data_IF_302860754307
#
_entry.id   IF_302860754307
#
_cell.length_a   1.000
_cell.length_b   1.000
_cell.length_c   1.000
_cell.angle_alpha   90.00
_cell.angle_beta   90.00
_cell.angle_gamma   90.00
#
_symmetry.space_group_name_H-M   'P 1'
#
loop_
_entity.id
_entity.type
_entity.pdbx_description
1 polymer ?
#
# COMPACT_ATOMS: atom_id res chain seq x y z
N UNK A 1 17.44 9.43 1.57
CA UNK A 1 16.58 8.17 2.21
C UNK A 1 15.87 7.48 1.66
N UNK A 2 15.83 5.83 2.35
CA UNK A 2 14.65 4.44 1.92
C UNK A 2 13.59 5.33 2.42
N UNK A 3 12.72 4.41 1.55
CA UNK A 3 11.32 4.37 2.49
C UNK A 3 11.25 3.80 3.61
N UNK A 4 10.36 3.80 4.48
CA UNK A 4 10.01 3.34 5.70
C UNK A 4 8.50 2.70 6.06
N UNK A 5 8.51 1.49 6.90
CA UNK A 5 7.47 1.29 7.14
C UNK A 5 7.23 -0.49 7.14
N UNK A 6 6.26 -1.39 6.75
CA UNK A 6 6.07 -2.45 6.86
C UNK A 6 6.76 -3.13 5.76
N UNK A 7 7.83 -4.13 5.67
CA UNK A 7 8.26 -4.82 4.41
C UNK A 7 7.41 -5.73 3.58
N UNK A 8 6.11 -6.15 4.39
CA UNK A 8 4.78 -6.84 4.30
C UNK A 8 4.31 -6.39 4.20
N UNK A 9 3.74 -4.93 3.81
CA UNK A 9 2.77 -4.00 3.34
C UNK A 9 2.20 -5.03 2.04
N UNK A 10 0.69 -4.37 2.77
CA UNK A 10 -0.62 -4.97 1.21
C UNK A 10 -0.10 -3.26 0.15
N UNK A 11 0.40 -2.39 0.99
CA UNK A 11 0.03 -0.51 -0.15
C UNK A 11 1.38 -0.23 0.50
N UNK A 12 1.65 0.53 -0.92
CA UNK A 12 3.50 1.40 -0.66
C UNK A 12 2.25 2.62 -0.80
N UNK A 13 2.81 3.93 0.04
CA UNK A 13 2.82 5.05 -0.42
C UNK A 13 3.88 5.58 -1.05
N UNK A 14 3.98 6.12 -2.47
CA UNK A 14 4.78 6.93 -3.15
C UNK A 14 4.38 8.67 -2.91
N UNK A 15 5.52 9.16 -2.64
CA UNK A 15 5.15 10.91 -2.70
C UNK A 15 6.38 11.15 -3.75
N UNK A 16 6.61 12.48 -3.90
CA UNK A 16 7.42 12.99 -4.46
C UNK A 16 8.92 12.90 -4.25
N UNK A 17 9.35 13.62 -2.93
CA UNK A 17 10.62 14.11 -2.18
C UNK A 17 10.58 14.57 -0.92
N UNK A 18 11.53 13.84 -0.62
CA UNK A 18 12.31 14.81 1.01
C UNK A 18 11.56 16.15 1.14
N UNK A 19 10.99 16.93 2.26
CA UNK A 19 11.13 17.95 2.46
C UNK A 19 12.32 18.05 3.65
N UNK A 20 12.22 19.59 4.40
CA UNK A 20 13.33 19.24 5.37
C UNK A 20 13.19 19.12 6.88
N UNK A 21 12.08 18.66 7.10
CA UNK A 21 11.73 17.75 7.90
C UNK A 21 12.82 16.49 8.10
N UNK A 22 11.78 15.71 6.90
CA UNK A 22 12.04 14.28 7.09
C UNK A 22 13.72 14.45 5.85
N UNK A 23 14.51 15.32 5.43
CA UNK A 23 15.61 15.31 5.50
C UNK A 23 16.55 15.21 6.59
N UNK A 24 16.17 16.12 7.63
CA UNK A 24 16.45 16.12 8.64
C UNK A 24 16.48 15.05 9.98
N UNK A 25 15.20 14.31 10.07
CA UNK A 25 15.19 13.39 10.85
C UNK A 25 15.30 11.31 9.97
N UNK A 26 15.80 11.79 8.47
CA UNK A 26 16.14 10.25 8.13
C UNK A 26 14.89 9.59 7.21
N UNK A 27 13.75 10.11 7.57
CA UNK A 27 12.14 9.59 7.72
C UNK A 27 11.38 10.21 6.86
N UNK A 28 10.72 9.53 5.77
CA UNK A 28 9.66 10.13 5.07
C UNK A 28 8.45 10.34 5.94
N UNK A 29 7.62 11.13 5.03
CA UNK A 29 6.37 11.87 6.01
C UNK A 29 6.62 12.08 7.36
N UNK A 30 7.38 12.82 7.88
CA UNK A 30 7.60 13.48 9.27
C UNK A 30 7.42 14.68 9.46
N UNK A 31 7.13 15.47 8.66
CA UNK A 31 6.44 16.66 8.68
C UNK A 31 5.15 17.30 8.16
N UNK A 32 4.93 18.13 7.92
CA UNK A 32 3.43 18.58 7.75
C UNK A 32 2.98 17.88 6.88
N UNK A 33 3.25 17.66 5.70
CA UNK A 33 2.66 16.61 4.70
C UNK A 33 1.89 15.28 5.42
N UNK A 34 3.19 14.62 6.04
CA UNK A 34 3.23 13.31 7.11
C UNK A 34 2.34 13.54 8.04
N UNK A 35 1.92 14.69 8.65
CA UNK A 35 0.67 14.56 10.03
C UNK A 35 -0.63 14.37 9.17
N UNK A 36 -0.08 15.43 8.06
CA UNK A 36 -1.72 14.88 7.32
C UNK A 36 -2.01 13.50 6.83
N UNK A 37 -0.80 12.90 6.19
CA UNK A 37 -1.13 11.90 5.87
C UNK A 37 -1.22 11.03 6.62
N UNK A 38 -1.09 11.14 7.98
CA UNK A 38 -1.66 10.48 9.10
C UNK A 38 -3.05 10.41 9.92
N UNK A 39 -3.49 11.87 9.42
CA UNK A 39 -5.04 11.74 9.63
C UNK A 39 -5.45 11.66 8.90
N UNK A 40 -5.00 11.13 7.63
CA UNK A 40 -6.41 10.84 6.65
C UNK A 40 -5.99 9.62 6.32
N UNK A 41 -4.84 8.86 7.10
CA UNK A 41 -5.00 6.83 6.87
C UNK A 41 -5.56 6.57 8.14
N UNK A 42 -5.69 7.29 9.93
CA UNK A 42 -6.47 7.07 10.51
C UNK A 42 -8.09 7.43 9.82
N UNK A 43 -8.63 8.27 9.34
CA UNK A 43 -9.36 8.58 9.25
C UNK A 43 -10.10 7.22 8.32
N UNK A 44 -9.55 6.93 7.24
CA UNK A 44 -9.49 5.42 6.42
C UNK A 44 -9.71 4.33 7.12
N UNK A 45 -9.10 3.80 8.27
CA UNK A 45 -8.97 3.13 8.84
C UNK A 45 -7.84 1.79 8.66
N UNK A 46 -6.62 3.06 7.74
CA UNK A 46 -5.07 2.20 7.87
C UNK A 46 -4.39 2.62 8.82
N UNK A 47 -3.98 1.75 9.64
CA UNK A 47 -3.01 1.78 10.36
C UNK A 47 -1.56 2.24 9.60
N UNK A 48 -0.78 3.32 10.14
CA UNK A 48 0.48 3.41 9.49
C UNK A 48 1.56 2.33 9.83
N UNK A 49 1.40 1.61 10.62
CA UNK A 49 2.23 0.41 10.68
C UNK A 49 2.32 -0.04 10.06
N UNK A 50 1.12 -0.64 9.16
CA UNK A 50 0.97 -1.54 8.44
C UNK A 50 1.38 -1.30 6.74
N UNK A 51 1.50 -0.01 7.11
CA UNK A 51 1.81 0.29 5.20
C UNK A 51 3.44 0.67 5.27
N UNK A 52 4.09 0.70 3.80
CA UNK A 52 5.20 1.18 3.77
C UNK A 52 4.97 2.37 2.99
N UNK A 53 5.89 3.85 2.94
CA UNK A 53 6.21 4.73 2.62
C UNK A 53 7.30 5.72 2.11
N UNK A 54 7.31 5.78 0.82
CA UNK A 54 8.63 6.25 0.46
C UNK A 54 8.50 7.69 -0.62
N UNK A 55 9.60 7.70 -1.19
CA UNK A 55 9.33 8.66 -2.41
C UNK A 55 10.13 8.76 -3.78
N UNK A 56 9.52 9.39 -4.79
CA UNK A 56 10.17 9.03 -5.99
C UNK A 56 11.65 9.14 -5.55
N UNK A 57 12.03 10.26 -5.46
CA UNK A 57 13.53 11.33 -4.75
C UNK A 57 13.49 10.85 -3.82
N UNK A 58 14.82 10.67 -3.56
CA UNK A 58 15.02 9.98 -2.31
C UNK A 58 16.43 11.17 -1.34
N UNK A 59 16.48 12.18 -2.43
CA UNK A 59 17.30 13.33 -1.53
C UNK A 59 16.39 14.73 -1.68
N UNK A 60 16.65 15.43 -0.78
CA UNK A 60 15.71 16.67 -0.55
C UNK A 60 16.67 17.69 -1.86
N UNK A 61 15.46 18.19 -2.75
CA UNK A 61 15.44 19.46 -3.34
C UNK A 61 15.68 20.57 -3.31
N UNK A 62 16.66 21.24 -3.59
CA UNK A 62 17.25 22.71 -2.81
C UNK A 62 15.92 23.25 -2.94
N UNK A 63 15.49 24.14 -1.42
CA UNK A 63 14.44 25.01 -1.52
C UNK A 63 13.23 24.40 -1.79
N UNK A 64 12.93 22.94 -1.27
CA UNK A 64 11.77 22.74 -1.29
C UNK A 64 11.14 22.18 -2.99
N UNK A 65 11.74 22.59 -4.04
CA UNK A 65 11.10 22.77 -5.40
C UNK A 65 11.10 21.18 -6.01
N UNK A 66 10.39 21.28 -6.93
CA UNK A 66 9.79 20.17 -7.92
C UNK A 66 11.63 19.31 -8.36
N UNK A 67 11.22 18.23 -8.23
CA UNK A 67 12.25 17.75 -8.75
C UNK A 67 12.57 17.37 -10.26
N UNK A 68 13.60 17.76 -10.52
CA UNK A 68 14.09 17.76 -12.36
C UNK A 68 13.75 16.63 -12.56
N UNK A 69 13.09 16.14 -14.12
CA UNK A 69 13.05 14.79 -14.91
C UNK A 69 14.81 14.25 -14.64
N UNK A 70 15.73 14.75 -14.39
CA UNK A 70 16.83 14.15 -14.23
C UNK A 70 17.46 13.29 -13.00
N UNK A 71 16.59 13.83 -12.25
CA UNK A 71 16.72 13.64 -10.66
C UNK A 71 16.03 12.53 -10.03
N UNK A 72 14.57 12.59 -10.67
CA UNK A 72 13.36 11.40 -10.81
C UNK A 72 14.25 10.03 -11.59
N UNK A 73 14.87 10.17 -12.98
CA UNK A 73 15.72 8.85 -13.09
C UNK A 73 16.41 8.37 -12.69
N UNK A 74 17.26 9.39 -11.90
CA UNK A 74 18.10 8.88 -11.14
C UNK A 74 17.84 8.03 -9.91
N UNK A 75 16.75 8.32 -9.44
CA UNK A 75 16.25 7.82 -8.44
C UNK A 75 15.53 6.65 -8.67
N UNK A 76 15.00 6.32 -10.35
CA UNK A 76 13.66 5.12 -10.26
C UNK A 76 14.34 3.79 -10.38
N UNK A 77 15.48 3.46 -9.93
CA UNK A 77 15.82 2.02 -9.36
C UNK A 77 15.94 1.62 -8.62
N UNK A 78 15.99 2.98 -7.52
CA UNK A 78 15.68 2.46 -6.32
C UNK A 78 14.23 2.11 -5.66
N UNK A 79 13.04 3.33 -6.53
CA UNK A 79 11.78 2.82 -6.04
C UNK A 79 11.45 1.76 -6.75
N UNK A 80 12.29 1.13 -7.58
CA UNK A 80 11.30 -0.12 -8.21
C UNK A 80 11.72 -1.38 -7.62
N UNK A 81 13.12 -0.97 -6.86
CA UNK A 81 13.41 -2.26 -5.93
C UNK A 81 12.65 -2.41 -4.67
N UNK A 82 12.62 -0.66 -4.19
CA UNK A 82 11.70 -1.16 -2.93
C UNK A 82 10.29 -1.84 -3.49
N UNK A 83 9.71 -1.23 -4.20
CA UNK A 83 8.22 -2.20 -4.87
C UNK A 83 8.53 -3.49 -5.15
N UNK A 84 9.71 -3.76 -5.54
CA UNK A 84 9.58 -5.49 -5.78
C UNK A 84 10.14 -6.11 -4.23
N UNK A 85 10.56 -5.04 -3.10
CA UNK A 85 11.01 -6.30 -2.09
C UNK A 85 9.42 -6.44 -0.94
N UNK A 86 8.62 -5.13 -0.77
CA UNK A 86 7.97 -4.76 -0.99
C UNK A 86 7.10 -5.65 -1.30
N UNK A 87 6.44 -5.75 -2.51
CA UNK A 87 5.85 -6.94 -3.36
C UNK A 87 3.85 -6.27 -2.95
N UNK A 88 4.00 -5.18 -2.98
CA UNK A 88 2.67 -4.63 -2.00
C UNK A 88 1.41 -5.29 -3.26
N UNK A 89 0.09 -5.39 -2.87
CA UNK A 89 -0.86 -5.34 -3.67
C UNK A 89 -1.41 -4.13 -4.86
N UNK A 90 -1.27 -2.99 -4.01
CA UNK A 90 -1.23 -1.68 -4.14
C UNK A 90 -0.54 -0.70 -4.58
N UNK A 91 0.02 0.02 -5.29
CA UNK A 91 1.08 0.86 -5.07
C UNK A 91 0.39 2.32 -5.25
N UNK A 92 0.17 2.72 -4.08
CA UNK A 92 -0.59 4.29 -3.67
C UNK A 92 0.14 5.42 -4.62
N UNK A 93 -0.17 6.17 -5.77
CA UNK A 93 0.82 7.30 -5.98
C UNK A 93 0.11 8.56 -5.36
N UNK A 94 0.79 9.31 -4.61
CA UNK A 94 0.55 10.55 -4.37
C UNK A 94 1.27 12.02 -4.80
N UNK A 95 0.41 12.47 -6.20
CA UNK A 95 0.57 13.65 -6.27
C UNK A 95 1.24 13.54 -8.08
N UNK A 96 1.80 14.49 -8.79
CA UNK A 96 1.38 14.72 -9.94
C UNK A 96 3.38 13.63 -10.47
N UNK A 97 4.67 14.25 -9.50
CA UNK A 97 5.43 14.26 -9.58
C UNK A 97 5.48 12.05 -9.88
N UNK A 98 4.79 11.63 -8.39
CA UNK A 98 4.80 10.31 -8.70
C UNK A 98 3.72 9.81 -9.72
N UNK A 99 2.55 10.12 -10.10
CA UNK A 99 1.80 9.51 -11.09
C UNK A 99 2.49 9.56 -12.45
N UNK A 100 3.33 10.64 -12.64
CA UNK A 100 4.26 10.79 -14.35
C UNK A 100 5.23 10.24 -13.73
N UNK A 101 6.11 10.11 -12.98
CA UNK A 101 7.02 9.05 -12.98
C UNK A 101 7.16 7.51 -13.09
N UNK A 102 6.08 6.68 -12.27
CA UNK A 102 5.41 5.40 -12.44
C UNK A 102 5.11 5.18 -13.57
N UNK A 103 3.97 5.94 -13.78
CA UNK A 103 2.78 5.96 -14.99
C UNK A 103 2.76 6.52 -16.07
N UNK A 104 3.61 7.57 -15.91
CA UNK A 104 3.76 8.42 -17.54
C UNK A 104 2.45 9.51 -17.75
N UNK A 105 1.90 9.68 -16.20
CA UNK A 105 0.46 9.96 -16.29
C UNK A 105 0.60 11.73 -16.53
N UNK A 106 -0.14 12.47 -16.67
CA UNK A 106 -0.80 14.07 -16.35
C UNK A 106 -2.01 13.96 -15.93
N UNK A 107 -2.09 15.37 -15.75
CA UNK A 107 -3.64 15.84 -14.95
C UNK A 107 -4.43 14.67 -13.99
N UNK A 108 -3.40 14.83 -12.80
CA UNK A 108 -4.04 13.72 -11.21
C UNK A 108 -5.35 14.33 -11.13
N UNK A 109 -5.88 15.68 -11.29
CA UNK A 109 -7.05 15.98 -11.51
C UNK A 109 -8.36 15.45 -11.85
N UNK A 110 -8.50 14.85 -13.06
CA UNK A 110 -8.88 14.01 -13.89
C UNK A 110 -8.92 12.43 -13.39
N UNK A 111 -7.51 11.91 -12.64
CA UNK A 111 -7.32 10.54 -12.71
C UNK A 111 -7.24 10.15 -11.00
N UNK A 112 -7.34 10.70 -9.84
CA UNK A 112 -7.72 10.65 -8.90
C UNK A 112 -8.79 9.29 -8.54
N UNK A 113 -8.19 8.79 -7.34
CA UNK A 113 -9.42 7.57 -6.91
C UNK A 113 -9.60 6.36 -8.19
N UNK A 114 -8.61 6.53 -9.25
CA UNK A 114 -8.49 5.48 -10.19
C UNK A 114 -7.62 4.18 -9.66
N UNK A 115 -7.99 3.04 -9.73
CA UNK A 115 -6.80 1.83 -10.20
C UNK A 115 -6.63 1.91 -11.60
N UNK A 116 -4.83 1.91 -11.73
CA UNK A 116 -4.36 1.92 -12.91
C UNK A 116 -3.42 0.68 -13.00
N UNK A 117 -3.69 -0.78 -13.40
CA UNK A 117 -3.16 -1.68 -13.81
C UNK A 117 -1.52 -1.42 -15.01
N UNK A 118 -0.34 -1.57 -14.69
CA UNK A 118 0.91 -1.35 -15.67
C UNK A 118 1.85 -2.54 -15.43
N UNK A 119 2.16 -3.35 -15.48
CA UNK A 119 3.18 -3.88 -15.72
C UNK A 119 2.61 -5.42 -14.84
N UNK A 120 1.16 -5.74 -14.95
CA UNK A 120 1.02 -6.89 -13.89
C UNK A 120 1.03 -5.91 -12.09
N UNK A 121 1.25 -4.93 -12.10
CA UNK A 121 0.95 -4.11 -10.88
C UNK A 121 -0.23 -3.10 -10.66
N UNK A 122 -0.74 -3.14 -9.49
CA UNK A 122 -2.06 -2.13 -9.33
C UNK A 122 -1.66 -0.98 -8.38
N UNK A 123 -2.18 -0.49 -9.43
CA UNK A 123 -1.82 1.77 -9.28
C UNK A 123 -2.81 2.79 -8.79
N UNK A 124 -2.88 3.02 -7.06
CA UNK A 124 -4.32 3.54 -7.09
C UNK A 124 -3.58 5.03 -7.14
N UNK A 125 -4.23 6.06 -7.43
CA UNK A 125 -4.20 7.76 -8.00
C UNK A 125 -4.84 8.43 -7.29
N UNK A 126 -3.86 9.18 -6.43
CA UNK A 126 -4.90 10.05 -5.55
C UNK A 126 -3.61 11.44 -5.68
N UNK A 127 -4.50 12.39 -5.05
CA UNK A 127 -3.95 14.18 -4.55
C UNK A 127 -2.38 13.55 -3.61
N UNK A 128 -1.53 14.38 -3.62
CA UNK A 128 -0.42 14.29 -2.58
C UNK A 128 -0.91 15.32 -1.37
N UNK A 129 -0.64 14.97 0.31
CA UNK A 129 -1.23 15.58 0.67
C UNK A 129 -0.72 17.00 1.63
N UNK A 130 0.24 16.82 0.71
CA UNK A 130 0.96 18.55 0.84
C UNK A 130 -0.46 19.98 0.21
N UNK A 131 -0.85 18.93 -0.87
CA UNK A 131 -1.60 20.24 -1.72
C UNK A 131 -3.07 20.51 -0.77
N UNK A 132 -3.49 19.43 0.02
CA UNK A 132 -4.54 20.24 1.17
C UNK A 132 -4.04 21.47 1.98
N UNK A 133 -2.81 21.68 2.45
CA UNK A 133 -1.87 22.65 3.21
C UNK A 133 -2.49 24.27 2.47
N UNK A 134 -2.64 24.31 1.31
CA UNK A 134 -2.59 25.15 -0.19
C UNK A 134 -4.39 25.30 -0.24
N UNK A 135 -4.79 24.19 -0.31
CA UNK A 135 -6.40 24.00 -0.77
C UNK A 135 -7.50 23.17 0.24
N UNK A 136 -7.86 23.17 1.28
CA UNK A 136 -8.42 22.87 2.66
C UNK A 136 -9.79 21.82 1.82
N UNK A 137 -10.10 22.20 0.44
CA UNK A 137 -11.31 21.49 -0.10
C UNK A 137 -10.71 20.09 -0.73
N UNK A 138 -9.47 19.98 -1.00
CA UNK A 138 -9.00 18.51 -1.41
C UNK A 138 -8.96 17.76 -0.19
N UNK A 139 -9.68 18.29 1.08
CA UNK A 139 -8.94 17.02 2.30
C UNK A 139 -10.08 16.15 1.91
N UNK A 140 -11.95 16.44 1.56
CA UNK A 140 -13.04 16.01 1.34
C UNK A 140 -12.47 14.60 0.19
N UNK A 141 -11.98 15.10 -0.71
CA UNK A 141 -11.41 14.39 -2.18
C UNK A 141 -10.70 13.34 -1.37
N UNK A 142 -9.41 13.79 -0.76
CA UNK A 142 -8.74 13.37 -0.62
C UNK A 142 -8.97 11.85 0.24
N UNK A 143 -9.48 12.56 1.77
CA UNK A 143 -10.21 11.30 2.13
C UNK A 143 -11.00 10.28 1.65
N UNK A 144 -12.11 10.45 0.74
CA UNK A 144 -12.88 9.86 -0.19
C UNK A 144 -12.00 8.93 -0.89
N UNK A 145 -11.11 9.59 -1.25
CA UNK A 145 -9.78 8.27 -2.30
C UNK A 145 -9.30 7.11 -1.09
N UNK A 146 -8.71 7.91 0.14
CA UNK A 146 -8.59 6.75 1.12
C UNK A 146 -9.43 5.79 1.46
N UNK A 147 -10.27 6.40 1.52
CA UNK A 147 -11.46 5.35 2.25
C UNK A 147 -12.08 3.98 0.75
N UNK A 148 -12.00 4.86 -0.50
CA UNK A 148 -11.99 3.71 -1.55
C UNK A 148 -10.38 3.01 -1.70
N UNK A 149 -9.60 3.56 -1.30
CA UNK A 149 -8.04 2.79 -1.29
C UNK A 149 -8.23 1.48 -0.53
N UNK A 150 -9.10 1.77 0.90
CA UNK A 150 -8.76 0.62 1.76
C UNK A 150 -10.36 -0.56 1.78
N UNK A 151 -10.98 -0.05 1.22
CA UNK A 151 -12.28 -0.83 0.27
C UNK A 151 -11.67 -1.84 -1.07
N UNK A 152 -10.25 -0.99 -1.58
CA UNK A 152 -9.95 -1.86 -2.61
C UNK A 152 -8.45 -2.95 -1.76
N UNK A 153 -8.41 -2.38 -0.66
CA UNK A 153 -7.60 -3.67 0.30
C UNK A 153 -7.97 -4.50 0.51
N UNK A 154 -9.41 -4.44 1.29
CA UNK A 154 -10.04 -5.64 1.52
C UNK A 154 -11.22 -6.36 0.59
N UNK A 155 -11.40 -5.71 -0.77
CA UNK A 155 -12.06 -6.20 -1.82
C UNK A 155 -10.71 -7.71 -2.59
N UNK A 156 -9.88 -7.29 -2.48
CA UNK A 156 -8.42 -7.45 -3.13
C UNK A 156 -7.86 -8.67 -2.63
N UNK A 157 -8.34 -8.82 -1.61
CA UNK A 157 -7.65 -10.19 -0.62
C UNK A 157 -8.67 -11.32 -0.58
N UNK A 158 -9.69 -11.11 -1.11
CA UNK A 158 -10.82 -12.64 -1.46
C UNK A 158 -10.47 -13.32 -2.47
N UNK A 159 -8.77 -13.51 -2.33
CA UNK A 159 -8.45 -14.84 -3.23
C UNK A 159 -8.89 -15.84 -3.16
N UNK A 160 -10.13 -16.92 -3.40
CA UNK A 160 -10.69 -18.02 -3.20
C UNK A 160 -9.18 -19.08 -3.94
N UNK A 161 -8.47 -18.98 -3.52
CA UNK A 161 -8.12 -21.14 -3.51
C UNK A 161 -8.75 -21.48 -3.26
N UNK A 162 -9.19 -22.49 -3.90
CA UNK A 162 -9.67 -24.08 -3.73
C UNK A 162 -8.48 -25.28 -3.67
N UNK A 163 -8.20 -25.68 -1.62
CA UNK A 163 -7.40 -26.29 -1.40
C UNK A 163 -8.35 -27.79 -1.18
N UNK A 164 -7.84 -28.87 -1.29
CA UNK A 164 -7.92 -30.18 -0.99
C UNK A 164 -7.13 -30.12 0.61
N UNK A 165 -8.10 -30.74 1.76
CA UNK A 165 -7.89 -30.35 3.04
C UNK A 165 -8.53 -31.69 3.63
N UNK A 166 -8.17 -32.13 4.81
CA UNK A 166 -8.91 -32.57 5.50
C UNK A 166 -9.35 -31.87 6.40
N UNK A 167 -10.44 -32.35 6.70
CA UNK A 167 -11.59 -30.94 7.71
C UNK A 167 -11.32 -31.48 9.14
N UNK A 168 -10.77 -30.50 9.84
CA UNK A 168 -10.80 -31.14 11.63
C UNK A 168 -11.90 -31.40 11.62
N UNK A 169 -13.31 -31.00 11.58
CA UNK A 169 -14.37 -30.62 12.05
C UNK A 169 -15.50 -32.20 11.33
N UNK A 170 -15.42 -32.48 9.79
CA UNK A 170 -16.48 -33.44 9.07
C UNK A 170 -15.41 -34.64 9.24
N UNK A 171 -14.31 -34.52 9.52
CA UNK A 171 -13.06 -35.83 8.86
C UNK A 171 -12.63 -36.05 7.68
N UNK A 172 -13.82 -35.24 6.70
CA UNK A 172 -13.35 -35.68 5.55
C UNK A 172 -12.42 -34.56 4.96
N UNK A 173 -11.91 -35.47 3.62
CA UNK A 173 -11.01 -34.89 2.77
C UNK A 173 -11.52 -33.93 1.70
N UNK A 174 -12.04 -32.76 2.00
CA UNK A 174 -12.80 -31.94 0.99
C UNK A 174 -11.91 -30.43 0.88
N UNK A 175 -12.86 -29.93 -0.04
CA UNK A 175 -12.44 -28.77 -0.92
C UNK A 175 -12.48 -27.37 0.42
N UNK A 176 -11.62 -26.81 0.72
CA UNK A 176 -11.66 -25.73 1.00
C UNK A 176 -11.67 -24.41 0.70
N UNK A 177 -12.32 -23.36 0.68
CA UNK A 177 -11.92 -22.08 0.43
C UNK A 177 -11.08 -21.03 0.95
N UNK A 178 -9.87 -20.75 0.76
CA UNK A 178 -9.47 -20.60 1.35
C UNK A 178 -9.69 -18.36 0.89
N UNK A 179 -9.24 -17.89 1.82
CA UNK A 179 -9.52 -16.33 1.90
C UNK A 179 -8.43 -15.44 2.48
N UNK A 180 -7.46 -14.83 2.47
CA UNK A 180 -6.64 -14.67 2.70
C UNK A 180 -6.87 -12.93 2.87
N UNK A 181 -7.56 -12.24 4.15
CA UNK A 181 -7.18 -11.40 4.68
C UNK A 181 -6.15 -10.24 4.91
N UNK A 182 -6.38 -9.09 4.76
CA UNK A 182 -5.45 -7.77 4.63
C UNK A 182 -4.68 -7.68 6.23
N UNK A 183 -3.97 -7.35 6.58
CA UNK A 183 -3.27 -7.08 7.53
C UNK A 183 -3.96 -5.91 8.13
N UNK A 184 -4.62 -4.83 7.19
CA UNK A 184 -5.10 -3.50 7.53
C UNK A 184 -6.31 -3.85 8.43
N UNK A 185 -7.17 -4.51 7.83
CA UNK A 185 -8.29 -5.37 8.67
C UNK A 185 -8.45 -5.90 9.71
N UNK A 186 -6.89 -7.01 9.90
CA UNK A 186 -7.00 -7.98 10.61
C UNK A 186 -5.58 -7.65 11.71
N UNK A 187 -4.92 -6.39 11.87
CA UNK A 187 -3.44 -6.18 12.34
C UNK A 187 -2.75 -7.50 12.06
N UNK A 188 -2.75 -8.43 11.16
CA UNK A 188 -1.96 -9.61 10.67
C UNK A 188 -2.70 -10.29 9.46
N UNK A 189 -1.71 -10.33 8.16
CA UNK A 189 -2.53 -11.57 7.09
C UNK A 189 -2.91 -12.99 8.01
N UNK A 190 -4.26 -13.27 8.03
CA UNK A 190 -4.69 -14.49 8.16
C UNK A 190 -5.67 -15.27 6.95
N UNK A 191 -5.25 -16.13 7.09
CA UNK A 191 -6.37 -17.17 6.01
C UNK A 191 -6.98 -17.75 6.98
N UNK A 192 -8.44 -17.76 5.95
CA UNK A 192 -9.49 -18.18 6.74
C UNK A 192 -9.62 -19.44 5.67
N UNK A 193 -10.08 -20.48 6.10
CA UNK A 193 -10.21 -22.36 5.57
C UNK A 193 -11.80 -22.32 6.06
N UNK A 194 -12.17 -21.92 4.84
CA UNK A 194 -14.10 -22.74 5.08
C UNK A 194 -14.19 -23.86 4.50
N UNK A 195 -14.45 -24.85 4.68
CA UNK A 195 -15.03 -26.20 4.43
C UNK A 195 -16.25 -26.00 3.35
N UNK A 196 -15.86 -26.54 1.87
CA UNK A 196 -17.15 -26.61 1.59
C UNK A 196 -18.25 -27.17 1.77
N UNK A 197 -18.12 -28.46 2.33
CA UNK A 197 -19.30 -29.32 3.05
C UNK A 197 -19.64 -28.65 3.98
N UNK A 198 -19.08 -28.87 5.34
CA UNK A 198 -19.77 -28.91 6.72
C UNK A 198 -19.93 -27.17 7.14
N UNK A 199 -19.45 -25.85 6.29
CA UNK A 199 -19.09 -24.49 6.21
C UNK A 199 -18.36 -24.37 7.30
N UNK A 200 -17.55 -25.40 7.89
CA UNK A 200 -16.57 -24.91 9.06
C UNK A 200 -15.56 -23.94 9.05
N UNK A 201 -15.38 -22.97 9.69
CA UNK A 201 -14.34 -22.09 9.39
C UNK A 201 -13.16 -21.86 10.40
N UNK A 202 -12.49 -21.79 9.47
CA UNK A 202 -10.58 -22.05 10.53
C UNK A 202 -9.75 -20.61 10.67
N UNK A 203 -9.59 -19.78 11.09
CA UNK A 203 -8.20 -19.13 11.36
C UNK A 203 -7.05 -19.80 11.65
N UNK A 204 -6.05 -19.42 10.72
CA UNK A 204 -4.95 -19.60 10.63
C UNK A 204 -3.74 -18.56 10.52
N UNK A 205 -2.70 -18.68 11.09
CA UNK A 205 -1.62 -17.23 10.91
C UNK A 205 -0.51 -17.91 9.56
N UNK A 206 -0.15 -17.13 9.28
CA UNK A 206 0.74 -16.86 8.18
C UNK A 206 1.94 -17.74 8.37
N UNK A 207 1.95 -17.75 9.40
CA UNK A 207 3.56 -18.16 9.85
C UNK A 207 3.61 -19.74 10.37
N UNK A 208 3.70 -20.39 10.03
CA UNK A 208 4.86 -21.36 9.67
C UNK A 208 4.89 -21.78 8.77
N UNK A 209 6.12 -21.62 8.42
CA UNK A 209 6.29 -21.84 6.62
C UNK A 209 7.19 -23.32 6.89
N UNK A 210 7.16 -23.48 5.64
CA UNK A 210 7.48 -24.70 5.55
C UNK A 210 8.23 -25.80 5.68
N UNK A 211 9.69 -25.03 6.36
CA UNK A 211 10.48 -24.79 6.43
C UNK A 211 10.43 -25.59 8.24
N UNK A 212 9.55 -25.50 9.20
CA UNK A 212 9.56 -26.19 10.12
C UNK A 212 9.04 -27.94 10.26
N UNK A 213 8.93 -27.90 9.08
CA UNK A 213 8.21 -29.38 8.71
C UNK A 213 9.14 -29.99 8.56
N UNK A 214 10.33 -30.13 8.45
CA UNK A 214 11.32 -31.09 8.43
C UNK A 214 12.61 -31.21 8.88
N UNK A 215 12.05 -30.94 9.97
CA UNK A 215 13.08 -31.13 11.65
C UNK A 215 12.13 -32.15 12.44
#
# INVERSE_FOLDING_TARGET
>A
MPGKGNFDADVIFVGEAPGRSEDINGEPFVGAAGKKLDAILEDAGINRNDVYITNIVKCRPPNNRAPSKEEEMACVDFINQEIEIVNPQIICVMGNTAYGTLLGGKEITKNHCKIIEKNGKKFFVTFHPAATIYNQKLIDELKKDFKKLAGFLEDGNQVKQVEDRRCDFCMAKTKHEVVVMPKIVTRKRRWLFKCTECKHERWLQPYRTVAESLY
#
